data_IF_465312681902
#
_entry.id   IF_465312681902
#
_cell.length_a   1.000
_cell.length_b   1.000
_cell.length_c   1.000
_cell.angle_alpha   90.00
_cell.angle_beta   90.00
_cell.angle_gamma   90.00
#
_symmetry.space_group_name_H-M   'P 1'
#
loop_
_entity.id
_entity.type
_entity.pdbx_description
1 polymer ?
#
# COMPACT_ATOMS: atom_id res chain seq x y z
N UNK A 1 16.91 -8.89 20.28
CA UNK A 1 16.00 -8.92 21.75
C UNK A 1 15.03 -7.64 21.17
N UNK A 2 14.20 -7.95 21.14
CA UNK A 2 13.17 -6.54 20.61
C UNK A 2 12.83 -6.20 22.17
N UNK A 3 12.74 -4.32 22.36
CA UNK A 3 12.26 -4.22 23.60
C UNK A 3 10.71 -3.56 23.42
N UNK A 4 9.69 -3.16 24.20
CA UNK A 4 8.45 -3.03 24.54
C UNK A 4 7.99 -1.64 24.26
N UNK A 5 9.34 -0.55 24.31
CA UNK A 5 9.70 0.55 23.22
C UNK A 5 10.40 0.76 22.12
N UNK A 6 10.34 -0.12 21.40
CA UNK A 6 10.64 -0.37 20.09
C UNK A 6 9.60 -0.89 19.30
N UNK A 7 8.54 -1.11 20.12
CA UNK A 7 7.52 -1.38 19.61
C UNK A 7 6.73 -0.68 19.42
N UNK A 8 6.52 0.55 20.48
CA UNK A 8 5.58 1.46 20.24
C UNK A 8 6.52 2.73 19.71
N UNK A 9 7.26 2.53 18.89
CA UNK A 9 7.94 3.82 18.14
C UNK A 9 7.67 3.18 16.97
N UNK A 10 7.92 1.64 16.61
CA UNK A 10 7.26 0.97 15.42
C UNK A 10 5.65 1.07 15.03
N UNK A 11 5.11 1.18 16.09
CA UNK A 11 3.78 1.10 15.82
C UNK A 11 2.86 2.78 15.55
N UNK A 12 3.98 3.65 16.39
CA UNK A 12 3.43 4.78 16.15
C UNK A 12 4.15 5.44 14.26
N UNK A 13 5.30 4.60 13.90
CA UNK A 13 5.44 5.33 12.73
C UNK A 13 4.69 4.66 11.76
N UNK A 14 4.40 3.75 11.96
CA UNK A 14 3.37 2.86 10.92
C UNK A 14 2.00 3.94 10.84
N UNK A 15 1.38 4.06 11.79
CA UNK A 15 0.09 4.89 11.64
C UNK A 15 0.01 6.22 11.33
N UNK A 16 1.42 7.08 11.54
CA UNK A 16 1.90 8.50 10.66
C UNK A 16 2.30 7.71 9.21
N UNK A 17 2.55 6.46 8.35
CA UNK A 17 2.72 6.80 7.41
C UNK A 17 1.62 6.38 6.53
N UNK A 18 0.43 5.55 7.37
CA UNK A 18 -0.77 5.17 6.69
C UNK A 18 -1.29 6.60 6.54
N UNK A 19 -1.33 7.34 7.50
CA UNK A 19 -2.21 8.76 7.71
C UNK A 19 -1.59 9.74 6.45
N UNK A 20 -0.15 9.57 5.87
CA UNK A 20 0.61 10.19 5.03
C UNK A 20 0.37 9.71 3.78
N UNK A 21 -0.09 8.51 3.56
CA UNK A 21 -0.82 7.60 2.53
C UNK A 21 -2.16 8.17 1.95
N UNK A 22 -2.80 7.73 3.10
CA UNK A 22 -4.41 8.82 2.87
C UNK A 22 -4.11 10.02 2.31
N UNK A 23 -3.39 11.26 3.21
CA UNK A 23 -3.28 12.42 2.76
C UNK A 23 -2.97 12.68 1.05
N UNK A 24 -1.90 12.21 1.00
CA UNK A 24 -1.62 11.68 -0.80
C UNK A 24 -2.19 11.31 -1.22
N UNK A 25 -3.11 10.17 -1.55
CA UNK A 25 -4.07 9.94 -2.02
C UNK A 25 -5.54 10.74 -1.89
N UNK A 26 -5.72 11.82 -1.20
CA UNK A 26 -6.95 12.46 -1.28
C UNK A 26 -6.25 13.97 -1.78
N UNK A 27 -5.22 14.33 -1.84
CA UNK A 27 -4.50 15.40 -2.62
C UNK A 27 -4.77 15.65 -4.24
N UNK A 28 -4.47 13.82 -4.43
CA UNK A 28 -4.80 13.74 -5.59
C UNK A 28 -6.19 13.42 -6.45
N UNK A 29 -7.19 13.47 -5.64
CA UNK A 29 -8.39 13.11 -5.84
C UNK A 29 -9.03 11.62 -6.09
N UNK A 30 -7.68 10.82 -5.91
CA UNK A 30 -8.04 9.18 -5.91
C UNK A 30 -8.94 9.06 -4.50
N UNK A 31 -10.18 8.45 -5.41
CA UNK A 31 -10.95 7.27 -4.22
C UNK A 31 -10.48 6.15 -3.63
N UNK A 32 -10.58 6.20 -2.46
CA UNK A 32 -10.17 4.86 -1.66
C UNK A 32 -10.99 4.68 0.10
N UNK A 33 -11.03 3.32 0.12
CA UNK A 33 -11.44 3.13 1.60
C UNK A 33 -10.27 2.75 2.25
N UNK A 34 -10.56 3.20 3.68
CA UNK A 34 -9.04 3.07 4.87
C UNK A 34 -9.75 1.63 4.76
N UNK A 35 -8.43 1.21 6.07
CA UNK A 35 -8.24 -0.31 6.67
C UNK A 35 -9.23 0.10 7.32
N UNK A 36 -9.78 1.13 8.80
CA UNK A 36 -11.01 0.73 9.44
C UNK A 36 -12.35 0.92 8.82
N UNK A 37 -12.20 1.63 7.66
CA UNK A 37 -13.74 1.59 6.51
C UNK A 37 -14.05 -0.25 6.16
N UNK A 38 -12.97 -0.62 5.85
CA UNK A 38 -13.02 -1.76 5.41
C UNK A 38 -13.46 -3.14 6.21
N UNK A 39 -12.90 -2.60 7.64
CA UNK A 39 -12.92 -3.45 8.87
C UNK A 39 -14.76 -2.85 9.82
N UNK A 40 -15.04 -2.02 9.41
CA UNK A 40 -16.56 -1.59 9.85
C UNK A 40 -17.03 -2.49 8.19
N UNK A 41 -17.07 -2.85 7.31
CA UNK A 41 -17.87 -3.39 6.46
C UNK A 41 -17.42 -4.88 6.41
N UNK A 42 -16.95 -5.58 7.85
CA UNK A 42 -17.00 -6.90 8.11
C UNK A 42 -15.48 -7.66 7.48
N UNK A 43 -14.96 -6.87 6.78
CA UNK A 43 -13.90 -7.70 5.87
C UNK A 43 -12.49 -7.76 6.87
N UNK A 44 -12.44 -9.35 7.22
CA UNK A 44 -11.16 -9.44 7.76
C UNK A 44 -9.76 -9.50 6.82
N UNK A 45 -8.59 -9.47 7.08
CA UNK A 45 -7.55 -8.64 6.61
C UNK A 45 -7.58 -8.21 5.60
N UNK A 46 -7.11 -6.56 6.15
CA UNK A 46 -7.19 -5.96 4.96
C UNK A 46 -6.18 -4.82 4.60
N UNK A 47 -5.91 -4.72 3.44
CA UNK A 47 -4.87 -3.68 2.81
C UNK A 47 -5.03 -2.31 3.91
N UNK A 48 -3.78 -1.29 4.23
CA UNK A 48 -4.01 0.00 4.41
C UNK A 48 -4.60 1.40 4.01
N UNK A 49 -4.75 0.38 3.02
CA UNK A 49 -6.16 1.18 1.34
C UNK A 49 -6.17 0.45 0.61
N UNK A 50 -7.48 0.17 0.27
CA UNK A 50 -8.15 -0.17 -0.95
C UNK A 50 -8.90 1.09 -1.95
N UNK A 51 -8.32 0.81 -2.74
CA UNK A 51 -8.89 1.99 -3.94
C UNK A 51 -10.17 1.52 -4.50
N UNK A 52 -10.91 2.70 -4.53
CA UNK A 52 -12.50 2.48 -5.08
C UNK A 52 -12.43 2.57 -6.71
N UNK A 53 -11.42 2.55 -7.54
CA UNK A 53 -10.74 2.59 -8.74
C UNK A 53 -9.57 1.91 -9.21
N UNK A 54 -9.18 1.32 -10.31
CA UNK A 54 -7.85 1.23 -10.14
C UNK A 54 -6.77 2.54 -10.76
N UNK A 55 -6.13 2.43 -9.91
CA UNK A 55 -4.66 3.38 -10.90
C UNK A 55 -4.23 3.09 -11.47
N UNK A 56 -3.15 3.71 -12.37
CA UNK A 56 -2.04 3.12 -12.96
C UNK A 56 -0.64 4.06 -11.92
N UNK A 57 0.08 3.38 -11.05
CA UNK A 57 1.14 3.66 -10.27
C UNK A 57 2.37 3.45 -11.55
N UNK A 58 3.61 4.32 -11.62
CA UNK A 58 4.40 4.45 -12.04
C UNK A 58 4.15 2.94 -13.24
N UNK A 59 3.13 3.41 -13.84
CA UNK A 59 3.07 2.64 -15.58
C UNK A 59 2.13 1.16 -14.68
N UNK A 60 2.01 0.56 -14.02
CA UNK A 60 1.87 -0.40 -13.52
C UNK A 60 0.01 -0.07 -12.53
N UNK A 61 -0.92 -0.66 -13.11
CA UNK A 61 -2.12 -1.23 -12.58
C UNK A 61 -2.38 -1.78 -10.61
N UNK A 62 -2.68 -0.66 -10.26
CA UNK A 62 -2.73 -0.79 -8.89
C UNK A 62 -4.36 -1.06 -8.09
N UNK A 63 -4.91 -1.64 -7.33
CA UNK A 63 -6.02 -2.02 -7.04
C UNK A 63 -6.39 -1.68 -5.04
N UNK A 64 -5.15 -1.81 -4.44
CA UNK A 64 -4.73 -1.58 -2.88
C UNK A 64 -3.40 -1.37 -2.90
N UNK A 65 -2.95 -0.41 -1.51
CA UNK A 65 -1.60 0.00 -1.48
C UNK A 65 -1.54 -0.40 -0.09
N UNK A 66 -0.65 -1.00 0.12
CA UNK A 66 -0.27 -1.00 1.96
C UNK A 66 1.03 -0.45 2.06
N UNK A 67 1.06 0.36 3.49
CA UNK A 67 2.03 1.29 3.75
C UNK A 67 2.90 0.26 4.90
N UNK A 68 4.27 0.81 4.89
CA UNK A 68 5.34 0.17 5.65
C UNK A 68 6.38 0.96 5.70
N UNK A 69 5.99 1.63 7.36
CA UNK A 69 6.95 2.52 7.85
C UNK A 69 8.50 1.84 8.66
N UNK A 70 8.85 0.84 7.36
CA UNK A 70 10.36 0.12 7.90
C UNK A 70 10.95 -0.73 6.42
N UNK A 71 12.04 -0.89 6.72
CA UNK A 71 13.36 -0.93 4.86
C UNK A 71 12.18 -2.84 4.85
N UNK A 72 11.77 -3.26 3.32
CA UNK A 72 11.63 -4.28 3.20
C UNK A 72 13.39 -5.11 2.44
N UNK A 73 13.45 -5.76 3.53
CA UNK A 73 14.58 -7.32 3.44
C UNK A 73 13.50 -8.45 2.84
N UNK A 74 14.67 -9.49 1.55
CA UNK A 74 14.24 -10.67 1.66
C UNK A 74 12.98 -11.13 2.88
N UNK A 75 13.87 -11.19 3.95
CA UNK A 75 13.32 -11.81 5.04
C UNK A 75 12.20 -11.06 5.76
N UNK A 76 12.11 -10.18 5.47
CA UNK A 76 10.68 -9.62 5.78
C UNK A 76 9.32 -9.55 5.41
N UNK A 77 9.74 -9.46 4.37
CA UNK A 77 8.79 -9.47 2.57
C UNK A 77 8.16 -10.58 2.35
N UNK A 78 9.01 -11.55 2.34
CA UNK A 78 8.45 -13.05 1.84
C UNK A 78 7.66 -13.38 2.73
N UNK A 79 7.71 -13.18 4.39
CA UNK A 79 6.61 -14.34 5.18
C UNK A 79 5.22 -13.26 4.89
N UNK A 80 5.40 -11.71 4.81
CA UNK A 80 4.08 -11.17 4.54
C UNK A 80 3.89 -11.25 3.10
N UNK A 81 4.64 -11.18 2.48
CA UNK A 81 3.51 -11.59 1.08
C UNK A 81 2.78 -12.70 1.35
N UNK A 82 3.13 -14.08 1.32
CA UNK A 82 2.49 -15.23 1.30
C UNK A 82 1.47 -15.35 2.86
N UNK A 83 1.71 -14.21 3.73
CA UNK A 83 0.53 -14.79 4.41
C UNK A 83 -0.39 -13.83 4.50
N UNK A 84 -0.10 -12.08 3.72
CA UNK A 84 -1.16 -11.00 3.79
C UNK A 84 -1.01 -10.72 1.87
N UNK A 85 -0.07 -10.59 1.33
CA UNK A 85 -0.62 -9.63 0.31
C UNK A 85 -0.82 -10.43 -0.90
N UNK A 86 -0.95 -11.92 -0.89
CA UNK A 86 -1.40 -13.01 -2.18
C UNK A 86 -2.45 -12.68 -2.17
N UNK A 87 -3.23 -12.60 -0.43
CA UNK A 87 -4.39 -12.81 -0.72
C UNK A 87 -5.09 -11.43 -0.95
N UNK A 88 -4.35 -10.74 -1.08
CA UNK A 88 -5.06 -9.06 -1.36
C UNK A 88 -4.97 -9.07 -2.90
N UNK A 89 -4.06 -9.75 -3.76
CA UNK A 89 -3.74 -9.55 -5.00
C UNK A 89 -5.43 -10.89 -5.28
N UNK A 90 -5.27 -11.85 -4.44
CA UNK A 90 -6.39 -13.15 -5.20
C UNK A 90 -7.42 -12.13 -4.91
N UNK A 91 -7.55 -11.43 -3.74
CA UNK A 91 -9.34 -10.71 -3.84
C UNK A 91 -9.36 -9.62 -4.64
N UNK A 92 -8.82 -8.35 -4.79
CA UNK A 92 -8.67 -7.26 -5.45
C UNK A 92 -7.89 -6.84 -6.97
N UNK A 93 -7.30 -7.97 -7.17
CA UNK A 93 -5.93 -8.10 -8.33
C UNK A 93 -5.10 -7.12 -7.57
N UNK A 94 -3.88 -6.75 -9.20
CA UNK A 94 -2.55 -6.45 -8.48
C UNK A 94 -2.50 -4.96 -7.24
N UNK A 95 -2.05 -4.62 -6.69
CA UNK A 95 -1.35 -3.58 -5.99
C UNK A 95 -0.34 -3.36 -6.00
N UNK A 96 -0.07 -2.46 -4.66
CA UNK A 96 1.48 -1.65 -4.45
C UNK A 96 2.02 -1.67 -3.15
N UNK A 97 3.23 -2.09 -2.60
CA UNK A 97 3.77 -1.94 -1.04
C UNK A 97 4.47 -0.95 -1.25
N UNK A 98 4.24 -0.22 0.26
CA UNK A 98 5.64 1.38 -0.08
C UNK A 98 5.81 0.86 1.17
N UNK A 99 7.47 0.63 1.12
CA UNK A 99 8.67 0.75 2.20
C UNK A 99 9.20 2.23 2.40
N UNK A 100 9.02 2.62 3.13
CA UNK A 100 8.76 4.11 3.15
C UNK A 100 10.41 4.59 3.49
N UNK A 101 11.11 3.60 4.62
CA UNK A 101 12.65 3.46 4.46
C UNK A 101 13.21 2.70 2.87
N UNK A 102 12.23 2.31 2.26
CA UNK A 102 13.32 1.50 1.22
C UNK A 102 13.92 -0.17 1.32
N UNK A 103 14.19 -0.48 -0.11
CA UNK A 103 14.32 -2.41 0.23
C UNK A 103 15.23 -2.79 -0.66
N UNK A 104 15.23 -3.85 -0.47
CA UNK A 104 16.19 -4.43 -1.60
C UNK A 104 15.72 -4.20 -2.87
N UNK A 105 17.09 -4.36 -3.58
CA UNK A 105 16.57 -4.20 -5.01
C UNK A 105 16.26 -5.18 -5.63
N UNK A 106 17.29 -6.73 -4.98
CA UNK A 106 16.73 -8.42 -5.53
C UNK A 106 15.01 -8.01 -5.22
N UNK A 107 14.07 -7.55 -4.90
CA UNK A 107 12.76 -7.70 -4.78
C UNK A 107 11.78 -6.74 -5.66
N UNK A 108 12.52 -5.91 -6.06
CA UNK A 108 12.14 -5.00 -7.29
C UNK A 108 11.03 -5.67 -8.28
N UNK A 109 11.62 -6.51 -8.68
CA UNK A 109 10.82 -7.24 -10.07
C UNK A 109 10.36 -8.62 -9.31
N UNK A 110 10.74 -9.33 -8.14
CA UNK A 110 10.37 -10.42 -7.67
C UNK A 110 8.78 -10.96 -8.45
N UNK A 111 7.68 -10.16 -7.93
CA UNK A 111 5.82 -10.55 -7.87
C UNK A 111 5.81 -9.48 -9.05
N UNK A 112 5.13 -9.87 -10.42
CA UNK A 112 4.26 -9.11 -11.25
C UNK A 112 3.24 -8.44 -11.06
N UNK A 113 2.85 -9.11 -9.81
CA UNK A 113 1.66 -8.28 -9.46
C UNK A 113 1.72 -7.81 -8.32
N UNK A 114 2.79 -7.08 -7.54
CA UNK A 114 2.92 -6.07 -6.01
C UNK A 114 3.83 -5.56 -6.27
N UNK A 115 3.62 -4.37 -6.85
CA UNK A 115 4.63 -3.22 -6.98
C UNK A 115 4.90 -2.55 -5.56
N UNK A 116 6.48 -2.98 -5.43
CA UNK A 116 7.44 -2.17 -4.71
C UNK A 116 8.06 -0.64 -4.63
N UNK A 117 7.16 0.24 -3.84
CA UNK A 117 7.88 1.92 -3.83
C UNK A 117 8.56 2.06 -2.72
N UNK A 118 9.39 3.38 -2.92
CA UNK A 118 9.97 3.82 -1.38
C UNK A 118 9.49 4.93 -1.27
N UNK A 119 8.59 5.78 -2.02
CA UNK A 119 7.76 6.36 -2.05
C UNK A 119 6.40 6.73 -2.45
N UNK A 120 5.56 7.77 -1.82
CA UNK A 120 4.32 7.66 -3.04
C UNK A 120 4.58 8.18 -4.41
N UNK A 121 3.97 7.73 -5.31
CA UNK A 121 4.57 8.34 -6.97
C UNK A 121 4.05 10.01 -7.18
N UNK A 122 4.90 10.59 -7.81
CA UNK A 122 4.37 11.69 -8.12
C UNK A 122 3.28 11.75 -9.53
N UNK A 123 2.77 13.32 -9.49
CA UNK A 123 1.70 13.76 -10.36
C UNK A 123 1.56 12.56 -11.89
N UNK A 124 3.16 12.85 -12.22
CA UNK A 124 3.73 12.39 -13.79
C UNK A 124 3.55 11.07 -13.87
N UNK A 125 3.82 10.05 -12.35
CA UNK A 125 3.87 8.40 -12.36
C UNK A 125 2.26 8.33 -12.08
N UNK A 126 1.12 8.80 -12.19
CA UNK A 126 -0.02 8.68 -11.74
C UNK A 126 -0.94 9.20 -12.87
N UNK A 127 -1.25 7.39 -13.27
CA UNK A 127 -2.34 8.13 -14.03
C UNK A 127 -4.13 6.96 -13.86
N UNK A 128 -4.88 7.96 -13.59
CA UNK A 128 -6.24 7.63 -13.39
C UNK A 128 -7.35 7.89 -14.18
N UNK A 129 -8.50 7.17 -14.12
CA UNK A 129 -9.71 7.39 -15.23
C UNK A 129 -9.84 8.58 -14.75
N UNK A 130 -9.55 9.19 -15.86
CA UNK A 130 -10.90 10.32 -15.39
C UNK A 130 -12.53 9.90 -15.40
N UNK A 131 -12.62 11.11 -14.42
CA UNK A 131 -13.99 10.79 -13.65
C UNK A 131 -14.78 12.17 -14.71
N UNK A 132 -16.03 11.33 -15.52
CA UNK A 132 -17.08 12.32 -16.30
C UNK A 132 -17.90 12.99 -15.12
N UNK A 133 -17.93 13.93 -15.24
CA UNK A 133 -19.22 15.02 -14.27
C UNK A 133 -20.54 14.54 -14.00
N UNK A 134 -20.89 13.80 -12.78
CA UNK A 134 -22.23 13.37 -12.93
C UNK A 134 -23.00 14.35 -13.65
N UNK A 135 -24.02 13.66 -14.29
CA UNK A 135 -24.95 14.45 -15.12
C UNK A 135 -25.93 14.45 -14.28
#
# INVERSE_FOLDING_TARGET
>A
MYSPQSDIVRHVHGIEYEALLCEKLRNYGIPFFSEDALREQGFYKTPDVKLQVPVLLCGRMVNWIDSKATFGSRRTHMPQRDAQYLKYVNRFGPGAVIYWFGFVEDLADLDPDILLLERFPSSEEILQLRRLPAL
#
